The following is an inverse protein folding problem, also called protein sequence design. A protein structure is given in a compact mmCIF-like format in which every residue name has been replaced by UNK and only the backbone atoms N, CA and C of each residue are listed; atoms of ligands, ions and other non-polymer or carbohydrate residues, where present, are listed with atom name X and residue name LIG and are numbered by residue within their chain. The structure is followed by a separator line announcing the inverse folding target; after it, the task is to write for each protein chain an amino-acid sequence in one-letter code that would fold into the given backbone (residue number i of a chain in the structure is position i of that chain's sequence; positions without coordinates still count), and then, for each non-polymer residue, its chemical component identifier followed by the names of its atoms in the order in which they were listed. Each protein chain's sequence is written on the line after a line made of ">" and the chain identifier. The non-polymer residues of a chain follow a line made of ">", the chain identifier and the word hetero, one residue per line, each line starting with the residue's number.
data_IF_257099608358
#
_entry.id   IF_257099608358
#
_cell.length_a   1.000
_cell.length_b   1.000
_cell.length_c   1.000
_cell.angle_alpha   90.00
_cell.angle_beta   90.00
_cell.angle_gamma   90.00
#
_symmetry.space_group_name_H-M   'P 1'
#
loop_
_entity.id
_entity.type
_entity.pdbx_description
1 polymer ?
#
# COMPACT_ATOMS: atom_id res chain seq x y z
N UNK A 1 -32.90 -5.09 28.26
CA UNK A 1 -32.86 -4.87 26.36
C UNK A 1 -31.89 -3.56 26.74
N UNK A 2 -30.93 -3.56 26.05
CA UNK A 2 -29.61 -2.44 25.77
C UNK A 2 -30.15 -1.67 24.44
N UNK A 3 -31.12 -0.38 24.48
CA UNK A 3 -31.53 -0.12 23.25
C UNK A 3 -29.71 0.61 22.59
N UNK A 4 -29.71 0.05 20.55
CA UNK A 4 -28.15 0.05 19.96
C UNK A 4 -29.44 2.13 19.72
N UNK A 5 -28.28 2.60 20.22
CA UNK A 5 -28.55 4.16 19.69
C UNK A 5 -28.34 3.92 18.11
N UNK A 6 -29.02 4.58 17.18
CA UNK A 6 -29.02 4.83 15.89
C UNK A 6 -28.59 6.60 15.99
N UNK A 7 -27.03 6.37 15.53
CA UNK A 7 -26.61 7.76 15.41
C UNK A 7 -26.95 7.84 13.49
N UNK A 8 -27.05 9.10 13.35
CA UNK A 8 -27.38 9.54 12.07
C UNK A 8 -26.06 9.39 11.21
N UNK A 9 -26.47 9.22 9.91
CA UNK A 9 -25.57 8.30 8.60
C UNK A 9 -24.44 9.66 8.75
N UNK A 10 -24.69 10.96 8.95
CA UNK A 10 -23.79 12.04 8.79
C UNK A 10 -22.59 12.00 9.74
N UNK A 11 -23.35 11.67 10.86
CA UNK A 11 -22.08 11.48 12.06
C UNK A 11 -21.38 10.59 12.50
N UNK A 12 -21.82 9.55 11.99
CA UNK A 12 -21.00 8.29 11.85
C UNK A 12 -19.96 8.37 10.76
N UNK A 13 -20.31 9.14 9.87
CA UNK A 13 -19.48 9.06 8.53
C UNK A 13 -17.98 9.88 8.80
N UNK A 14 -18.56 11.36 9.64
CA UNK A 14 -17.62 12.17 10.11
C UNK A 14 -16.54 11.17 11.38
N UNK A 15 -17.12 10.77 12.03
CA UNK A 15 -16.11 9.77 13.34
C UNK A 15 -15.74 9.21 12.75
N UNK A 16 -15.44 8.20 12.06
CA UNK A 16 -15.01 7.72 11.02
C UNK A 16 -13.30 8.03 10.50
N UNK A 17 -13.93 8.80 9.52
CA UNK A 17 -12.53 9.59 8.46
C UNK A 17 -12.11 10.48 9.85
N UNK A 18 -12.41 10.88 10.52
CA UNK A 18 -11.64 11.47 12.28
C UNK A 18 -10.61 10.60 12.50
N UNK A 19 -11.29 9.10 12.46
CA UNK A 19 -10.50 7.89 13.44
C UNK A 19 -9.26 7.23 12.22
N UNK A 20 -9.63 7.37 11.05
CA UNK A 20 -8.79 6.88 9.70
C UNK A 20 -7.84 7.85 9.93
N UNK A 21 -8.21 9.44 9.76
CA UNK A 21 -6.65 11.04 9.82
C UNK A 21 -5.45 10.55 10.60
N UNK A 22 -6.02 9.96 12.31
CA UNK A 22 -5.50 9.80 13.60
C UNK A 22 -4.80 8.59 13.39
N UNK A 23 -5.13 7.71 12.92
CA UNK A 23 -4.08 6.60 12.83
C UNK A 23 -3.26 6.88 11.57
N UNK A 24 -3.64 7.69 10.42
CA UNK A 24 -2.57 7.86 9.49
C UNK A 24 -1.52 9.16 10.01
N UNK A 25 -1.71 9.55 10.81
CA UNK A 25 -1.01 10.53 11.24
C UNK A 25 -0.47 10.18 12.66
N UNK A 26 -0.53 9.08 13.43
CA UNK A 26 0.22 8.95 14.26
C UNK A 26 1.22 7.33 13.36
N UNK A 27 0.86 7.16 12.54
CA UNK A 27 1.73 6.54 11.37
C UNK A 27 2.78 6.83 10.61
N UNK A 28 2.76 8.20 10.21
CA UNK A 28 3.39 9.04 9.68
C UNK A 28 4.82 9.42 10.75
N UNK A 29 3.96 9.92 12.25
CA UNK A 29 4.98 10.06 12.83
C UNK A 29 6.35 8.88 13.43
N UNK A 30 5.39 8.04 13.05
CA UNK A 30 6.18 6.78 14.10
C UNK A 30 6.67 6.02 12.70
N UNK A 31 6.78 6.27 11.24
CA UNK A 31 7.79 6.50 10.18
C UNK A 31 8.75 6.98 10.28
N UNK A 32 8.49 8.46 10.38
CA UNK A 32 9.70 9.49 10.62
C UNK A 32 10.87 8.75 11.94
N UNK A 33 10.11 8.72 12.99
CA UNK A 33 10.59 8.36 14.59
C UNK A 33 11.58 7.43 14.08
N UNK A 34 11.32 6.03 12.86
CA UNK A 34 11.76 5.12 13.18
C UNK A 34 12.67 4.97 11.89
N UNK A 35 13.12 6.14 11.11
CA UNK A 35 14.51 6.77 10.00
C UNK A 35 14.05 6.37 8.79
N UNK A 36 12.02 6.37 8.84
CA UNK A 36 12.02 6.16 7.81
C UNK A 36 10.96 7.55 6.51
N UNK A 37 10.72 7.38 5.96
CA UNK A 37 9.76 8.32 4.85
C UNK A 37 8.60 8.18 4.53
N UNK A 38 7.34 8.43 4.76
CA UNK A 38 5.69 7.97 4.42
C UNK A 38 5.56 8.86 3.34
N UNK A 39 5.18 9.06 2.07
CA UNK A 39 4.78 10.07 1.20
C UNK A 39 3.02 9.35 1.31
N UNK A 40 2.56 10.58 1.19
CA UNK A 40 1.21 10.46 0.51
C UNK A 40 1.03 10.54 -0.79
N UNK A 41 -0.19 8.91 -1.28
CA UNK A 41 -0.29 9.24 -2.86
C UNK A 41 -1.51 10.11 -3.38
N UNK A 42 -1.07 10.74 -4.01
CA UNK A 42 -2.85 11.10 -4.68
C UNK A 42 -2.05 11.17 -6.49
N UNK A 43 -2.94 10.93 -6.81
CA UNK A 43 -3.13 10.67 -8.41
C UNK A 43 -4.42 11.06 -9.20
N UNK A 44 -4.47 11.87 -10.06
CA UNK A 44 -5.97 12.58 -10.74
C UNK A 44 -5.54 11.30 -12.06
N UNK A 45 -4.87 9.97 -12.32
CA UNK A 45 -5.16 9.49 -13.29
C UNK A 45 -5.51 8.04 -12.73
N UNK A 46 -4.82 7.67 -11.56
CA UNK A 46 -4.98 6.36 -11.50
C UNK A 46 -5.60 6.35 -9.90
N UNK A 47 -6.81 5.90 -9.91
CA UNK A 47 -8.07 5.52 -9.12
C UNK A 47 -7.45 3.84 -8.22
N UNK A 48 -8.00 4.41 -6.88
CA UNK A 48 -7.70 3.33 -5.89
C UNK A 48 -6.17 2.75 -5.29
N UNK A 49 -5.35 4.02 -5.35
CA UNK A 49 -3.75 3.31 -4.81
C UNK A 49 -4.14 3.55 -3.33
N UNK A 50 -3.05 2.82 -2.56
CA UNK A 50 -2.85 3.25 -1.57
C UNK A 50 -2.25 4.39 -0.72
N UNK A 51 -2.98 4.65 0.15
CA UNK A 51 -2.53 5.95 0.90
C UNK A 51 -1.36 6.64 1.24
N UNK A 52 -0.39 5.38 1.41
CA UNK A 52 1.21 5.96 1.50
C UNK A 52 2.43 4.93 1.02
N UNK A 53 3.04 5.97 0.42
CA UNK A 53 4.28 5.02 0.10
C UNK A 53 5.56 5.37 1.13
N UNK A 54 5.96 3.85 1.06
CA UNK A 54 6.62 4.09 2.60
C UNK A 54 8.11 3.74 2.01
N UNK A 55 8.96 4.35 2.88
CA UNK A 55 10.40 4.37 2.22
C UNK A 55 11.39 3.81 3.40
N UNK A 56 12.15 3.39 3.37
CA UNK A 56 13.10 2.90 4.79
C UNK A 56 14.88 2.34 3.46
N UNK A 57 15.84 3.13 4.35
CA UNK A 57 17.15 1.93 4.32
C UNK A 57 17.32 0.77 4.68
N UNK A 58 17.82 0.15 3.75
CA UNK A 58 18.24 0.05 2.22
C UNK A 58 17.19 -0.85 1.41
N UNK A 59 16.91 0.57 0.18
CA UNK A 59 16.09 0.82 -0.95
C UNK A 59 14.40 -0.14 -0.87
N UNK A 60 13.92 -0.28 0.59
CA UNK A 60 12.62 -0.67 0.87
C UNK A 60 11.64 -0.17 0.78
N UNK A 61 10.73 -0.12 -0.23
CA UNK A 61 9.60 0.08 -0.88
C UNK A 61 7.98 -0.59 -0.42
N UNK A 62 7.49 0.08 0.59
CA UNK A 62 6.07 -0.55 0.68
C UNK A 62 4.97 0.79 0.62
N UNK A 63 4.03 -0.01 0.14
CA UNK A 63 2.61 0.50 0.41
C UNK A 63 1.70 0.26 1.54
N UNK A 64 1.28 1.23 2.09
CA UNK A 64 -0.01 1.22 3.22
C UNK A 64 -1.30 2.14 2.82
N UNK A 65 -2.16 1.22 2.90
CA UNK A 65 -3.17 1.37 2.96
C UNK A 65 -3.88 2.17 4.35
N UNK A 66 -4.59 2.99 4.72
CA UNK A 66 -5.16 3.18 6.23
C UNK A 66 -6.66 3.28 5.95
N UNK A 67 -6.98 2.55 7.09
CA UNK A 67 -8.94 2.34 7.04
C UNK A 67 -9.04 2.87 9.05
N UNK A 68 -10.02 3.25 8.61
CA UNK A 68 -11.15 3.42 9.98
C UNK A 68 -10.85 2.02 10.56
N UNK A 69 -10.77 1.53 11.31
CA UNK A 69 -11.42 0.09 12.42
C UNK A 69 -12.59 -0.24 11.51
N UNK A 70 -12.35 -1.47 11.24
CA UNK A 70 -13.65 -2.64 10.50
C UNK A 70 -13.99 -1.93 9.04
N UNK A 71 -13.25 -1.29 8.19
CA UNK A 71 -13.48 -1.05 6.89
C UNK A 71 -12.74 -1.57 6.09
N UNK A 72 -13.46 -2.37 4.84
CA UNK A 72 -12.90 -2.52 4.16
C UNK A 72 -12.05 -2.62 3.17
N UNK A 73 -10.93 -2.87 2.14
CA UNK A 73 -11.13 -2.34 0.90
C UNK A 73 -12.13 -2.44 -0.20
N UNK A 74 -12.24 -0.98 -0.75
CA UNK A 74 -12.95 -1.04 -2.18
C UNK A 74 -12.61 -1.87 -2.75
N UNK A 75 -13.45 -2.12 -3.78
CA UNK A 75 -12.76 -2.82 -5.02
C UNK A 75 -12.03 -2.90 -6.19
N UNK A 76 -11.71 -1.42 -6.08
CA UNK A 76 -10.57 -0.47 -7.03
C UNK A 76 -9.42 -0.85 -6.10
N UNK A 77 -9.38 -0.92 -4.41
CA UNK A 77 -7.90 -0.87 -3.98
C UNK A 77 -7.81 -2.53 -3.90
N UNK A 78 -8.73 -3.44 -4.05
CA UNK A 78 -8.47 -4.49 -3.92
C UNK A 78 -7.73 -4.52 -5.35
N UNK A 79 -7.75 -4.29 -6.50
CA UNK A 79 -7.25 -4.53 -8.17
C UNK A 79 -6.03 -3.75 -7.68
N UNK A 80 -5.84 -2.55 -6.86
CA UNK A 80 -4.21 -1.79 -7.42
C UNK A 80 -3.42 -2.51 -5.78
N UNK A 81 -3.87 -3.07 -4.87
CA UNK A 81 -3.46 -4.10 -4.19
C UNK A 81 -2.41 -5.10 -4.74
N UNK A 82 -3.32 -5.88 -5.66
CA UNK A 82 -3.38 -6.92 -6.15
C UNK A 82 -2.23 -6.48 -7.10
N UNK A 83 -2.38 -5.81 -8.12
CA UNK A 83 -0.91 -5.37 -9.09
C UNK A 83 0.12 -4.95 -8.42
N UNK A 84 -0.14 -4.29 -7.46
CA UNK A 84 1.22 -3.72 -6.70
C UNK A 84 1.99 -5.04 -6.03
N UNK A 85 1.29 -5.98 -5.68
CA UNK A 85 1.80 -7.59 -4.85
C UNK A 85 2.40 -8.17 -5.70
N UNK A 86 1.62 -8.12 -7.07
CA UNK A 86 2.15 -8.83 -8.35
C UNK A 86 3.32 -8.60 -8.84
N UNK A 87 4.08 -7.28 -8.67
CA UNK A 87 4.85 -6.51 -9.47
C UNK A 87 5.78 -6.24 -8.13
N UNK A 88 5.83 -7.51 -6.74
CA UNK A 88 6.86 -7.66 -6.03
C UNK A 88 6.72 -6.25 -4.93
N UNK A 89 5.95 -6.00 -5.13
CA UNK A 89 5.59 -4.72 -3.54
C UNK A 89 4.94 -5.48 -2.55
N UNK A 90 5.51 -4.82 -1.11
CA UNK A 90 4.53 -5.50 -0.12
C UNK A 90 3.26 -4.32 0.00
N UNK A 91 1.88 -4.64 0.27
CA UNK A 91 0.95 -3.76 0.48
C UNK A 91 0.06 -3.90 1.65
N UNK A 92 0.48 -3.20 2.75
CA UNK A 92 -0.03 -3.34 4.16
C UNK A 92 -1.69 -2.55 4.42
N UNK A 93 -1.96 -3.20 5.04
CA UNK A 93 -3.37 -2.25 5.22
C UNK A 93 -3.48 -1.98 7.02
N UNK A 94 -3.96 -1.01 7.43
CA UNK A 94 -3.86 -0.28 8.90
C UNK A 94 -4.90 -0.04 9.26
N UNK A 95 -5.84 -0.79 10.29
CA UNK A 95 -7.13 0.17 10.45
C UNK A 95 -7.04 0.17 12.41
N UNK A 96 -5.84 0.03 13.06
CA UNK A 96 -5.80 0.22 14.52
C UNK A 96 -4.16 0.73 15.00
N UNK A 97 -4.10 1.76 16.05
CA UNK A 97 -2.70 1.76 16.22
C UNK A 97 -1.64 0.46 16.85
N UNK A 98 -2.61 -0.24 17.45
CA UNK A 98 -1.58 -1.31 17.61
C UNK A 98 -0.82 -2.49 16.58
N UNK A 99 -1.45 -1.99 15.26
CA UNK A 99 -0.54 -2.52 14.32
C UNK A 99 0.43 -1.51 13.18
N UNK A 100 0.93 -0.04 14.08
CA UNK A 100 1.54 0.31 13.56
C UNK A 100 3.32 0.20 14.17
N UNK A 101 2.99 0.02 15.34
CA UNK A 101 4.47 -0.74 15.52
C UNK A 101 4.87 -2.15 14.88
N UNK A 102 4.29 -2.96 14.86
CA UNK A 102 4.60 -4.47 14.06
C UNK A 102 4.67 -4.21 12.78
N UNK A 103 4.12 -3.20 11.93
CA UNK A 103 4.21 -2.86 10.35
C UNK A 103 5.26 -2.29 10.29
N UNK A 104 6.39 -1.55 11.54
CA UNK A 104 7.30 -0.52 11.06
C UNK A 104 8.37 -1.90 11.65
N UNK A 105 8.46 -2.47 12.45
CA UNK A 105 9.18 -3.30 12.19
C UNK A 105 9.65 -4.31 11.75
N UNK A 106 8.46 -5.24 10.96
CA UNK A 106 8.14 -5.74 10.01
C UNK A 106 8.93 -5.24 8.49
N UNK A 107 8.73 -3.90 8.41
CA UNK A 107 9.21 -3.24 7.13
C UNK A 107 10.68 -3.17 7.28
N UNK A 108 11.20 -2.71 8.51
CA UNK A 108 12.86 -2.77 9.26
C UNK A 108 13.49 -3.77 8.84
N UNK A 109 12.96 -4.96 9.64
CA UNK A 109 13.50 -6.14 9.68
C UNK A 109 13.37 -7.10 8.03
N UNK A 110 12.88 -7.18 6.98
CA UNK A 110 12.17 -7.32 6.20
C UNK A 110 13.46 -6.81 4.74
N UNK A 111 13.65 -7.70 4.24
CA UNK A 111 14.90 -7.52 2.84
C UNK A 111 14.50 -7.67 1.51
N UNK A 112 14.24 -6.23 0.58
CA UNK A 112 13.55 -6.65 -0.88
C UNK A 112 14.12 -7.67 -1.46
N UNK A 113 13.31 -8.21 -2.20
CA UNK A 113 13.42 -9.19 -2.65
C UNK A 113 13.00 -10.80 -2.18
N UNK A 114 12.94 -10.61 -0.47
CA UNK A 114 12.57 -11.82 0.17
C UNK A 114 10.93 -11.44 0.28
N UNK A 115 10.34 -12.91 0.57
CA UNK A 115 8.62 -12.82 0.68
C UNK A 115 8.50 -11.84 1.88
N UNK A 116 7.32 -11.06 2.19
CA UNK A 116 7.11 -9.79 2.83
C UNK A 116 6.46 -10.90 3.71
N UNK A 117 6.68 -10.64 5.24
CA UNK A 117 6.33 -11.28 6.63
C UNK A 117 4.57 -11.88 6.41
N UNK A 118 4.05 -12.52 6.83
CA UNK A 118 2.59 -12.65 6.42
C UNK A 118 1.70 -12.12 7.78
N UNK A 119 0.36 -11.85 8.17
CA UNK A 119 -0.58 -11.58 9.30
C UNK A 119 0.13 -10.10 10.11
N UNK A 120 1.02 -9.21 8.85
CA UNK A 120 0.91 -7.91 9.31
C UNK A 120 -0.40 -6.72 9.03
N UNK A 121 -0.60 -6.43 10.18
CA UNK A 121 -1.42 -5.54 9.67
C UNK A 121 -2.71 -5.95 9.87
N UNK A 122 -3.71 -5.09 9.22
CA UNK A 122 -4.99 -5.87 9.21
C UNK A 122 -5.47 -6.71 8.00
N UNK A 123 -6.31 -7.91 8.59
CA UNK A 123 -6.54 -9.07 7.93
C UNK A 123 -7.48 -8.64 6.86
N UNK A 124 -6.84 -8.52 5.54
CA UNK A 124 -7.94 -8.82 4.59
C UNK A 124 -8.02 -9.88 3.92
N UNK A 125 -9.97 -10.18 4.17
CA UNK A 125 -10.00 -11.24 3.33
C UNK A 125 -9.24 -11.55 1.81
N UNK A 126 -8.73 -12.84 1.60
CA UNK A 126 -8.59 -12.94 0.32
C UNK A 126 -9.22 -13.17 -0.51
N UNK A 127 -9.98 -12.34 -1.20
CA UNK A 127 -10.65 -12.11 -2.64
C UNK A 127 -9.74 -12.92 -3.70
N UNK A 128 -10.37 -14.14 -4.33
CA UNK A 128 -10.34 -14.12 -5.70
C UNK A 128 -10.53 -13.22 -6.61
N UNK A 129 -10.01 -12.55 -7.17
CA UNK A 129 -9.90 -11.78 -8.90
C UNK A 129 -11.69 -11.76 -9.33
N UNK A 130 -11.88 -13.10 -9.45
CA UNK A 130 -13.05 -13.66 -10.09
C UNK A 130 -14.09 -13.68 -9.22
N UNK A 131 -13.87 -13.25 -7.73
CA UNK A 131 -14.98 -12.31 -7.01
C UNK A 131 -15.62 -10.27 -6.95
N UNK A 132 -14.45 -10.35 -7.81
CA UNK A 132 -14.38 -8.78 -8.24
C UNK A 132 -15.59 -8.33 -9.52
N UNK A 133 -16.26 -7.46 -8.81
CA UNK A 133 -16.93 -7.47 -10.02
C UNK A 133 -17.28 -6.87 -11.00
N UNK A 134 -17.83 -7.47 -12.48
CA UNK A 134 -17.14 -7.89 -13.50
C UNK A 134 -16.99 -6.30 -14.14
N UNK A 135 -17.60 -5.21 -14.19
CA UNK A 135 -17.35 -3.76 -14.09
C UNK A 135 -15.78 -3.02 -13.77
N UNK A 136 -15.33 -3.79 -12.75
CA UNK A 136 -13.89 -3.47 -12.43
C UNK A 136 -13.11 -5.06 -12.98
N UNK A 137 -13.36 -5.85 -13.37
CA UNK A 137 -12.32 -6.98 -13.78
C UNK A 137 -11.58 -6.87 -15.39
N UNK A 138 -12.58 -5.84 -16.03
CA UNK A 138 -11.69 -4.86 -17.03
C UNK A 138 -10.44 -4.15 -17.06
N UNK A 139 -9.16 -5.04 -17.41
CA UNK A 139 -7.38 -4.38 -16.95
C UNK A 139 -7.56 -3.17 -18.11
N UNK A 140 -8.54 -3.34 -18.98
CA UNK A 140 -8.43 -1.94 -19.78
C UNK A 140 -9.05 -0.73 -19.65
N UNK A 141 -9.47 -0.57 -18.56
CA UNK A 141 -10.28 0.89 -18.47
C UNK A 141 -8.73 2.08 -17.51
N UNK A 142 -7.55 1.29 -18.16
CA UNK A 142 -6.61 2.85 -17.76
C UNK A 142 -5.29 2.39 -18.97
N UNK A 143 -5.46 3.36 -19.69
CA UNK A 143 -4.64 3.40 -21.07
C UNK A 143 -3.26 3.09 -20.73
N UNK A 144 -2.67 2.49 -19.62
CA UNK A 144 -1.40 1.94 -19.58
C UNK A 144 -1.52 0.70 -19.78
N UNK A 145 -1.31 -0.28 -20.47
CA UNK A 145 -1.27 -1.37 -20.73
C UNK A 145 0.88 -1.03 -21.21
N UNK A 146 1.24 -1.38 -19.21
CA UNK A 146 2.34 -1.72 -18.96
C UNK A 146 2.23 -2.65 -19.06
N UNK A 147 1.93 -3.65 -20.89
CA UNK A 147 3.02 -4.79 -21.43
C UNK A 147 4.46 -4.80 -20.78
N UNK A 148 5.42 -5.31 -20.39
CA UNK A 148 6.57 -5.30 -20.14
C UNK A 148 6.92 -5.41 -21.29
N UNK A 149 7.81 -4.22 -22.06
CA UNK A 149 8.79 -5.12 -23.16
C UNK A 149 9.88 -5.35 -22.92
N UNK A 150 9.92 -6.63 -23.48
CA UNK A 150 10.89 -7.50 -23.66
C UNK A 150 11.80 -7.42 -22.36
N UNK A 151 12.19 -8.47 -21.72
CA UNK A 151 13.07 -8.29 -20.62
C UNK A 151 14.32 -8.16 -21.10
N UNK A 152 14.63 -8.14 -22.83
CA UNK A 152 16.22 -7.96 -22.87
C UNK A 152 16.29 -6.32 -23.33
N UNK A 153 15.33 -6.00 -23.45
CA UNK A 153 15.34 -4.03 -23.77
C UNK A 153 15.68 -3.71 -22.15
N UNK A 154 14.97 -3.72 -21.04
CA UNK A 154 15.40 -3.87 -19.74
C UNK A 154 16.43 -4.01 -19.20
N UNK A 155 17.64 -5.03 -20.27
CA UNK A 155 19.07 -4.85 -19.58
C UNK A 155 19.55 -3.83 -20.02
N UNK A 156 19.10 -3.78 -21.53
CA UNK A 156 20.02 -2.21 -21.90
C UNK A 156 20.11 -1.23 -21.10
N UNK A 157 18.70 -0.76 -20.54
CA UNK A 157 19.15 0.18 -19.21
C UNK A 157 19.99 0.30 -17.94
N UNK A 158 20.33 -0.76 -17.55
CA UNK A 158 21.32 -1.18 -16.60
C UNK A 158 22.66 -1.41 -16.94
N UNK A 159 23.14 -1.80 -18.25
CA UNK A 159 24.41 -1.49 -18.50
C UNK A 159 25.21 -0.37 -18.32
N UNK A 160 25.05 0.46 -16.81
CA UNK A 160 26.10 1.29 -16.27
C UNK A 160 27.45 0.61 -16.63
N UNK A 161 27.99 1.58 -17.64
CA UNK A 161 29.05 1.23 -18.12
C UNK A 161 30.27 0.98 -17.19
N UNK A 162 30.98 -0.25 -16.86
CA UNK A 162 32.36 -0.32 -15.98
C UNK A 162 33.28 0.34 -16.59
N UNK A 163 33.27 1.34 -16.82
CA UNK A 163 34.38 2.80 -17.36
C UNK A 163 34.86 3.49 -16.73
N UNK A 164 35.26 3.44 -15.92
CA UNK A 164 35.35 4.72 -14.90
C UNK A 164 36.17 4.74 -13.99
N UNK A 165 37.07 3.65 -13.76
CA UNK A 165 38.19 3.34 -12.39
C UNK A 165 39.49 3.02 -13.09
N UNK A 166 39.78 4.10 -14.01
CA UNK A 166 41.46 4.17 -14.05
C UNK A 166 42.23 5.41 -14.48
N UNK A 167 42.77 6.11 -13.23
CA UNK A 167 44.10 7.15 -12.94
C UNK A 167 42.98 8.19 -12.34
N UNK A 168 43.62 8.10 -11.30
CA UNK A 168 44.61 9.06 -10.35
C UNK A 168 44.49 8.79 -9.20
#
# INVERSE_FOLDING_TARGET
>A
MIGIRRYPKGVRQRSLLMREYVIENEFVKAVRAAGGVAYKLTSQTANGLPDRLVLFFPAKTVFVELKAPGKMLRPLQWKRRYQLMKLGFPVLCIDRFSQIKPCIDAIKSWMPGEPFPENIGAKIPDLEMAQLPAEHSNMEDYGDTFEPEDPAELAGFFNLDEKGASNV
#
